data_IF_969954661549
#
_entry.id   IF_969954661549
#
_cell.length_a   1.000
_cell.length_b   1.000
_cell.length_c   1.000
_cell.angle_alpha   90.00
_cell.angle_beta   90.00
_cell.angle_gamma   90.00
#
_symmetry.space_group_name_H-M   'P 1'
#
loop_
_entity.id
_entity.type
_entity.pdbx_description
1 polymer ?
#
# COMPACT_ATOMS: atom_id res chain seq x y z
N UNK A 1 -5.89 5.33 16.21
CA UNK A 1 -7.66 5.60 16.31
C UNK A 1 -7.90 5.45 14.88
N UNK A 2 -7.64 6.14 14.20
CA UNK A 2 -8.00 5.66 12.39
C UNK A 2 -8.10 3.84 12.13
N UNK A 3 -7.17 3.17 12.72
CA UNK A 3 -7.04 1.86 12.26
C UNK A 3 -8.46 1.17 12.77
N UNK A 4 -9.21 1.64 13.82
CA UNK A 4 -9.97 0.57 14.72
C UNK A 4 -11.16 1.11 13.45
N UNK A 5 -11.67 1.96 13.02
CA UNK A 5 -12.43 2.85 12.06
C UNK A 5 -13.27 1.59 10.94
N UNK A 6 -11.52 2.30 10.15
CA UNK A 6 -11.37 1.53 8.95
C UNK A 6 -10.61 -0.15 8.97
N UNK A 7 -11.12 -0.44 10.26
CA UNK A 7 -11.42 -2.36 10.40
C UNK A 7 -12.63 -2.69 10.34
N UNK A 8 -13.87 -2.04 10.62
CA UNK A 8 -14.99 -2.33 10.53
C UNK A 8 -15.86 -1.64 9.89
N UNK A 9 -16.09 -0.44 8.74
CA UNK A 9 -16.69 -0.22 7.78
C UNK A 9 -15.61 0.16 6.57
N UNK A 10 -16.42 0.05 5.51
CA UNK A 10 -15.64 1.15 4.39
C UNK A 10 -16.16 2.59 4.53
N UNK A 11 -14.70 3.47 4.34
CA UNK A 11 -14.66 4.64 4.91
C UNK A 11 -15.25 5.42 3.57
N UNK A 12 -15.46 6.73 3.21
CA UNK A 12 -15.74 7.11 2.13
C UNK A 12 -14.56 7.27 1.39
N UNK A 13 -14.80 7.51 0.14
CA UNK A 13 -13.51 7.62 -0.74
C UNK A 13 -12.86 8.72 -0.86
N UNK A 14 -12.96 9.18 -0.83
CA UNK A 14 -12.49 11.50 -0.88
C UNK A 14 -11.69 11.17 0.78
N UNK A 15 -12.13 10.38 1.52
CA UNK A 15 -11.03 10.38 3.13
C UNK A 15 -10.12 9.69 2.93
N UNK A 16 -10.24 8.52 2.33
CA UNK A 16 -8.99 7.66 2.11
C UNK A 16 -8.15 8.04 0.92
N UNK A 17 -8.64 8.38 -0.29
CA UNK A 17 -7.86 9.45 -0.78
C UNK A 17 -6.95 10.78 -0.18
N UNK A 18 -7.81 11.55 0.28
CA UNK A 18 -7.09 12.55 1.36
C UNK A 18 -5.85 11.89 1.99
N UNK A 19 -6.22 11.09 2.41
CA UNK A 19 -5.27 10.05 3.81
C UNK A 19 -3.79 9.87 2.81
N UNK A 20 -4.38 9.15 1.85
CA UNK A 20 -2.85 8.69 0.64
C UNK A 20 -1.91 9.92 0.12
N UNK A 21 -2.68 11.05 -0.33
CA UNK A 21 -2.38 12.13 -0.95
C UNK A 21 -1.50 13.08 0.89
N UNK A 22 -1.78 12.83 1.54
CA UNK A 22 -1.48 13.37 2.75
C UNK A 22 0.09 11.89 3.29
N UNK A 23 0.45 10.84 3.31
CA UNK A 23 0.87 10.05 3.08
C UNK A 23 1.98 10.12 1.97
N UNK A 24 1.95 10.52 1.02
CA UNK A 24 2.40 10.24 -0.27
C UNK A 24 3.49 11.46 -0.42
N UNK A 25 2.51 12.99 0.12
CA UNK A 25 3.38 14.08 0.37
C UNK A 25 4.42 14.29 1.73
N UNK A 26 4.25 13.54 2.42
CA UNK A 26 4.93 13.21 3.60
C UNK A 26 6.27 12.50 3.55
N UNK A 27 6.02 11.56 2.30
CA UNK A 27 7.32 10.58 2.17
C UNK A 27 8.05 10.87 1.52
N UNK A 28 7.49 11.83 0.09
CA UNK A 28 8.19 12.46 -0.67
C UNK A 28 8.55 13.84 -0.76
N UNK A 29 8.25 14.91 -0.31
CA UNK A 29 7.83 15.86 0.43
C UNK A 29 8.36 16.15 1.59
N UNK A 30 8.34 15.59 2.65
CA UNK A 30 8.53 15.93 4.21
C UNK A 30 7.50 17.06 4.61
N UNK A 31 6.47 17.48 3.71
CA UNK A 31 5.24 18.91 4.03
C UNK A 31 4.11 18.01 3.72
N UNK A 32 2.85 18.25 4.61
CA UNK A 32 1.77 18.07 3.91
C UNK A 32 1.07 18.32 2.69
N UNK A 33 1.73 19.84 2.03
CA UNK A 33 1.42 19.89 0.70
C UNK A 33 2.47 19.51 -0.23
N UNK A 34 1.28 19.42 -1.68
CA UNK A 34 2.02 18.44 -3.13
C UNK A 34 3.15 19.43 -3.24
N UNK A 35 4.26 19.19 -3.01
CA UNK A 35 5.37 20.00 -3.56
C UNK A 35 6.10 19.35 -4.66
N UNK A 36 6.52 18.35 -4.26
CA UNK A 36 7.59 16.88 -4.85
C UNK A 36 6.82 16.15 -5.19
N UNK A 37 7.11 15.66 -6.93
CA UNK A 37 6.65 14.67 -7.67
C UNK A 37 7.22 13.11 -7.59
N UNK A 38 6.91 12.08 -7.01
CA UNK A 38 7.39 11.05 -6.38
C UNK A 38 8.69 10.71 -7.24
N UNK A 39 9.60 9.87 -6.83
CA UNK A 39 10.45 9.17 -7.59
C UNK A 39 10.05 7.74 -7.59
N UNK A 40 9.20 7.45 -7.20
CA UNK A 40 8.70 6.21 -7.38
C UNK A 40 7.16 5.81 -7.38
N UNK A 41 6.36 5.24 -8.31
CA UNK A 41 4.75 4.73 -8.33
C UNK A 41 4.32 4.56 -6.69
N UNK A 42 3.23 5.16 -6.25
CA UNK A 42 2.87 4.30 -5.02
C UNK A 42 2.41 2.98 -5.07
N UNK A 43 1.81 2.54 -6.03
CA UNK A 43 1.50 1.72 -6.28
C UNK A 43 2.45 0.60 -6.14
N UNK A 44 3.85 0.78 -6.21
CA UNK A 44 4.99 0.40 -5.93
C UNK A 44 5.32 0.05 -4.90
N UNK A 45 5.02 1.64 -4.17
CA UNK A 45 5.63 1.97 -2.91
C UNK A 45 5.21 1.15 -1.74
N UNK A 46 3.96 0.76 -1.66
CA UNK A 46 3.21 0.31 -0.46
C UNK A 46 3.31 -0.78 -0.48
N UNK A 47 3.90 -2.00 -1.15
CA UNK A 47 4.17 -3.18 -1.46
C UNK A 47 4.90 -4.33 -0.06
N UNK A 48 4.93 -5.38 -0.53
CA UNK A 48 5.56 -5.33 0.98
C UNK A 48 7.31 -5.67 0.38
N UNK A 49 8.17 -5.25 1.40
CA UNK A 49 9.51 -5.47 1.42
C UNK A 49 10.21 -6.72 0.39
N UNK A 50 9.41 -8.08 0.93
CA UNK A 50 9.84 -9.02 0.17
C UNK A 50 9.53 -8.73 -1.65
N UNK A 51 8.45 -8.26 -1.30
CA UNK A 51 8.18 -7.24 -3.15
C UNK A 51 8.45 -6.14 -3.60
N UNK A 52 9.30 -5.75 -3.18
CA UNK A 52 10.30 -4.48 -3.36
C UNK A 52 9.49 -2.94 -3.19
N UNK A 53 8.52 -3.13 -2.15
CA UNK A 53 8.22 -1.63 -1.53
C UNK A 53 8.87 -1.62 -0.41
N UNK A 54 8.30 -0.97 0.19
CA UNK A 54 8.20 -0.34 1.29
C UNK A 54 8.12 -0.68 2.48
N UNK A 55 6.34 -1.30 2.38
CA UNK A 55 5.68 -1.95 3.33
C UNK A 55 5.06 -1.40 3.88
N UNK A 56 4.85 -0.03 3.48
CA UNK A 56 3.40 0.80 4.18
C UNK A 56 2.62 0.38 3.53
N UNK A 57 1.12 0.42 4.33
CA UNK A 57 -0.32 0.29 3.70
C UNK A 57 -0.88 0.86 2.96
N UNK A 58 -1.51 0.61 1.95
CA UNK A 58 -2.03 0.99 0.85
C UNK A 58 -3.64 0.95 1.46
N UNK A 59 -4.34 2.09 2.61
CA UNK A 59 -5.32 2.27 3.09
C UNK A 59 -6.60 1.79 2.53
N UNK A 60 -7.12 1.79 0.95
CA UNK A 60 -7.99 1.05 0.31
C UNK A 60 -8.01 -0.60 0.20
N UNK A 61 -7.05 -0.59 -0.29
CA UNK A 61 -6.68 -2.59 -0.20
C UNK A 61 -6.38 -2.71 1.44
N UNK A 62 -6.15 -2.77 1.82
CA UNK A 62 -5.96 -2.92 3.44
C UNK A 62 -7.63 -3.31 4.40
N UNK A 63 -8.12 -1.73 3.92
CA UNK A 63 -9.62 -1.71 4.58
C UNK A 63 -10.45 -2.75 4.21
N UNK A 64 -10.52 -2.84 2.59
CA UNK A 64 -11.12 -3.98 1.64
C UNK A 64 -10.82 -5.22 2.40
N UNK A 65 -9.76 -5.42 2.34
CA UNK A 65 -8.98 -7.07 3.09
C UNK A 65 -9.30 -6.63 4.09
N UNK A 66 -9.38 -6.22 5.27
CA UNK A 66 -9.85 -6.43 6.40
C UNK A 66 -11.95 -6.74 6.68
N UNK A 67 -12.36 -5.65 5.92
CA UNK A 67 -13.77 -5.72 5.85
C UNK A 67 -14.14 -7.58 5.46
N UNK A 68 -13.10 -7.83 4.48
CA UNK A 68 -13.05 -9.04 3.62
C UNK A 68 -12.87 -10.33 5.07
N UNK A 69 -12.12 -9.96 5.69
CA UNK A 69 -11.72 -11.00 6.84
C UNK A 69 -12.76 -11.22 8.06
N UNK A 70 -13.33 -9.86 8.07
CA UNK A 70 -14.39 -10.08 9.11
C UNK A 70 -16.21 -10.91 8.28
N UNK A 71 -16.14 -10.39 6.78
CA UNK A 71 -17.24 -11.21 6.25
C UNK A 71 -16.85 -13.07 6.52
N UNK A 72 -15.45 -13.51 6.18
CA UNK A 72 -15.22 -14.32 5.88
C UNK A 72 -15.42 -15.56 6.96
N UNK A 73 -14.82 -14.30 7.84
CA UNK A 73 -15.20 -15.12 9.74
C UNK A 73 -16.34 -15.33 9.74
N UNK A 74 -17.68 -14.37 9.76
CA UNK A 74 -18.87 -14.90 9.72
C UNK A 74 -19.59 -15.96 9.05
N UNK A 75 -18.88 -16.31 7.50
CA UNK A 75 -19.48 -17.07 6.51
C UNK A 75 -18.92 -18.31 7.12
N UNK A 76 -17.70 -18.56 7.48
CA UNK A 76 -17.10 -19.77 7.98
C UNK A 76 -17.55 -20.07 9.13
N UNK A 77 -18.31 -19.66 9.72
CA UNK A 77 -19.00 -19.57 11.54
C UNK A 77 -17.37 -19.71 12.20
N UNK A 78 -16.78 -18.96 12.39
CA UNK A 78 -15.25 -19.33 12.82
C UNK A 78 -15.93 -19.00 14.50
N UNK A 79 -14.85 -19.95 15.14
CA UNK A 79 -15.14 -20.40 16.60
C UNK A 79 -14.25 -19.32 17.34
N UNK A 80 -15.36 -17.49 17.55
CA UNK A 80 -14.75 -16.55 18.43
C UNK A 80 -15.83 -15.86 18.56
N UNK A 81 -16.12 -15.08 20.36
CA UNK A 81 -17.43 -14.87 20.77
C UNK A 81 -18.03 -13.70 19.94
N UNK A 82 -17.46 -12.72 19.52
CA UNK A 82 -18.19 -11.66 18.27
C UNK A 82 -19.01 -12.23 17.24
N UNK A 83 -18.48 -14.00 16.91
CA UNK A 83 -18.82 -14.54 15.80
C UNK A 83 -20.55 -15.17 16.12
N UNK A 84 -19.94 -15.67 17.22
CA UNK A 84 -21.27 -16.83 17.97
C UNK A 84 -22.33 -15.96 18.44
N UNK A 85 -22.24 -14.10 18.47
CA UNK A 85 -22.70 -12.96 19.23
C UNK A 85 -23.75 -12.92 18.11
N UNK A 86 -22.94 -12.84 16.92
CA UNK A 86 -23.43 -12.16 15.41
C UNK A 86 -24.17 -13.05 14.79
N UNK A 87 -24.29 -14.41 15.18
CA UNK A 87 -25.01 -15.46 14.41
C UNK A 87 -26.60 -15.48 15.31
N UNK A 88 -26.01 -15.37 16.66
CA UNK A 88 -27.08 -15.30 17.69
C UNK A 88 -27.79 -14.30 17.94
N UNK A 89 -27.69 -12.94 17.65
CA UNK A 89 -28.63 -12.07 17.59
C UNK A 89 -28.72 -11.62 16.15
N UNK A 90 -28.57 -11.61 14.85
CA UNK A 90 -28.53 -10.87 13.43
C UNK A 90 -28.93 -12.16 12.76
N UNK A 91 -28.35 -13.54 12.63
CA UNK A 91 -28.44 -14.26 11.75
C UNK A 91 -29.70 -15.85 12.28
N UNK A 92 -29.58 -15.87 13.52
CA UNK A 92 -30.35 -16.63 14.10
C UNK A 92 -31.02 -17.78 13.07
N UNK A 93 -29.38 -18.97 12.98
CA UNK A 93 -29.56 -20.46 11.68
C UNK A 93 -30.04 -20.07 10.50
N UNK A 94 -30.38 -18.66 9.87
CA UNK A 94 -29.90 -18.23 8.82
C UNK A 94 -29.11 -18.90 8.07
N UNK A 95 -29.00 -19.23 6.70
CA UNK A 95 -28.02 -19.25 5.78
C UNK A 95 -27.19 -17.70 5.63
N UNK A 96 -25.82 -17.61 5.99
CA UNK A 96 -25.14 -16.24 5.51
C UNK A 96 -25.52 -15.63 4.17
N UNK A 97 -25.31 -16.59 3.01
CA UNK A 97 -25.62 -16.29 1.73
C UNK A 97 -27.01 -15.63 1.55
N UNK A 98 -27.74 -16.24 1.57
CA UNK A 98 -29.64 -16.09 1.33
C UNK A 98 -30.31 -14.98 2.64
N UNK A 99 -28.90 -14.62 3.67
CA UNK A 99 -29.60 -13.44 4.56
C UNK A 99 -29.49 -11.84 3.86
N UNK A 100 -31.01 -11.72 4.59
CA UNK A 100 -31.38 -10.31 4.36
C UNK A 100 -31.70 -9.50 5.69
N UNK A 101 -30.48 -8.26 6.23
CA UNK A 101 -30.91 -7.93 7.58
C UNK A 101 -31.93 -7.04 8.07
N UNK A 102 -32.15 -7.53 9.30
CA UNK A 102 -33.47 -6.71 9.62
C UNK A 102 -33.49 -4.86 9.43
N UNK A 103 -34.83 -4.63 9.45
CA UNK A 103 -35.18 -3.23 9.45
C UNK A 103 -34.07 -2.31 10.73
N UNK A 104 -34.92 -3.10 12.01
CA UNK A 104 -34.00 -2.69 13.46
C UNK A 104 -32.40 -3.04 13.64
N UNK A 105 -31.87 -3.39 12.51
CA UNK A 105 -30.24 -3.85 12.58
C UNK A 105 -29.38 -2.23 12.49
N UNK A 106 -28.20 -2.59 12.70
CA UNK A 106 -26.84 -1.44 12.73
C UNK A 106 -26.72 -0.97 11.47
N UNK A 107 -26.37 0.09 11.74
CA UNK A 107 -25.95 0.87 9.91
C UNK A 107 -25.24 -0.10 9.64
N UNK A 108 -23.65 -0.06 10.66
CA UNK A 108 -22.26 -0.70 9.96
C UNK A 108 -23.01 -2.08 9.52
N UNK A 109 -23.96 -2.87 9.97
CA UNK A 109 -24.26 -4.47 10.11
C UNK A 109 -24.49 -4.71 8.64
N UNK A 110 -25.65 -3.76 7.87
CA UNK A 110 -26.14 -3.61 7.00
C UNK A 110 -25.64 -3.20 5.80
N UNK A 111 -24.75 -2.04 5.78
CA UNK A 111 -23.62 -1.60 4.99
C UNK A 111 -22.25 -3.05 4.92
N UNK A 112 -21.98 -3.67 5.65
CA UNK A 112 -21.17 -4.55 5.49
C UNK A 112 -21.66 -6.05 4.90
N UNK A 113 -22.75 -6.17 5.02
CA UNK A 113 -24.00 -7.54 4.04
C UNK A 113 -23.80 -6.89 2.54
N UNK A 114 -24.08 -5.93 2.93
CA UNK A 114 -24.60 -5.15 0.93
C UNK A 114 -23.48 -5.68 -0.19
N UNK A 115 -21.64 -5.58 0.82
CA UNK A 115 -20.53 -5.83 0.37
C UNK A 115 -20.42 -7.89 0.07
N UNK A 116 -21.44 -8.45 0.86
CA UNK A 116 -21.37 -9.60 0.79
C UNK A 116 -21.42 -10.66 -0.67
N UNK A 117 -22.47 -9.41 -1.43
CA UNK A 117 -22.98 -10.10 -2.69
C UNK A 117 -21.64 -9.76 -3.75
N UNK A 118 -20.89 -8.63 -3.16
CA UNK A 118 -19.86 -8.00 -3.81
C UNK A 118 -18.24 -9.07 -3.77
N UNK A 119 -18.52 -9.81 -2.50
CA UNK A 119 -17.10 -10.81 -2.12
C UNK A 119 -17.71 -11.98 -2.70
N UNK A 120 -18.15 -12.10 -3.45
CA UNK A 120 -18.37 -13.83 -3.82
C UNK A 120 -17.19 -13.56 -5.28
N UNK A 121 -17.36 -12.38 -6.11
CA UNK A 121 -17.13 -12.42 -7.13
C UNK A 121 -15.62 -11.43 -7.38
N UNK A 122 -15.11 -10.95 -6.09
CA UNK A 122 -14.00 -10.13 -6.60
C UNK A 122 -12.67 -10.21 -5.55
N UNK A 123 -13.09 -10.95 -4.31
CA UNK A 123 -12.37 -11.34 -3.30
C UNK A 123 -11.00 -12.45 -3.58
N UNK A 124 -10.81 -13.31 -4.58
CA UNK A 124 -10.04 -14.43 -5.08
C UNK A 124 -8.69 -12.58 -5.76
N UNK A 125 -9.15 -12.25 -6.56
CA UNK A 125 -8.10 -11.44 -7.45
C UNK A 125 -7.30 -10.00 -6.17
N UNK A 126 -8.28 -9.98 -5.37
CA UNK A 126 -7.76 -8.68 -3.71
C UNK A 126 -6.84 -9.67 -3.09
N UNK A 127 -7.06 -11.02 -2.99
CA UNK A 127 -5.73 -11.49 -2.37
C UNK A 127 -5.15 -12.20 -2.80
N UNK A 128 -4.96 -12.40 -4.48
CA UNK A 128 -4.13 -12.97 -5.53
C UNK A 128 -3.07 -11.46 -6.37
N UNK A 129 -3.57 -10.54 -5.69
CA UNK A 129 -2.34 -9.47 -6.15
C UNK A 129 -1.46 -9.45 -5.26
N UNK A 130 -1.05 -10.17 -4.06
CA UNK A 130 0.50 -10.56 -3.36
C UNK A 130 1.24 -11.14 -3.97
N UNK A 131 0.96 -11.68 -5.08
CA UNK A 131 1.57 -12.92 -6.38
C UNK A 131 2.71 -11.77 -6.70
N UNK A 132 3.42 -10.97 -6.35
CA UNK A 132 4.60 -10.42 -7.04
C UNK A 132 5.61 -11.43 -6.61
N UNK A 133 6.70 -11.63 -7.79
CA UNK A 133 7.58 -12.48 -7.84
C UNK A 133 8.60 -11.65 -6.41
N UNK A 134 9.00 -12.97 -5.54
CA UNK A 134 10.05 -11.96 -4.45
C UNK A 134 11.76 -11.26 -5.32
N UNK A 135 11.50 -10.40 -4.58
CA UNK A 135 13.10 -9.68 -5.19
C UNK A 135 14.52 -10.11 -4.50
N UNK A 136 15.11 -10.44 -4.56
CA UNK A 136 16.67 -10.84 -4.06
C UNK A 136 17.41 -10.21 -3.22
N UNK A 137 16.95 -8.44 -3.26
CA UNK A 137 17.53 -7.63 -2.63
C UNK A 137 17.25 -7.17 -1.30
N UNK A 138 15.72 -7.58 -1.18
CA UNK A 138 15.21 -7.39 0.02
C UNK A 138 15.37 -7.32 1.19
N UNK A 139 16.67 -8.11 1.81
CA UNK A 139 17.49 -8.20 2.65
C UNK A 139 18.36 -8.08 3.13
N UNK A 140 19.06 -7.17 1.66
CA UNK A 140 20.05 -6.41 2.02
C UNK A 140 19.61 -5.04 1.89
N UNK A 141 18.86 -3.98 1.38
CA UNK A 141 18.52 -2.98 1.72
C UNK A 141 17.74 -2.76 2.83
N UNK A 142 16.95 -3.95 3.31
CA UNK A 142 16.14 -3.48 4.75
C UNK A 142 16.78 -4.73 6.23
N UNK A 143 17.78 -4.69 5.76
CA UNK A 143 19.00 -5.54 6.96
C UNK A 143 18.89 -4.48 8.22
N UNK A 144 18.40 -5.59 9.53
CA UNK A 144 18.18 -5.10 10.69
C UNK A 144 18.92 -3.93 11.47
N UNK A 145 20.21 -4.34 10.60
CA UNK A 145 21.54 -2.82 11.11
C UNK A 145 21.78 -1.71 10.27
N UNK A 146 20.42 -1.57 9.22
CA UNK A 146 20.51 -0.70 8.14
C UNK A 146 19.87 0.55 8.42
N UNK A 147 20.93 1.28 8.52
CA UNK A 147 20.47 2.99 8.89
C UNK A 147 18.90 3.15 8.18
N UNK A 148 18.05 3.55 8.74
CA UNK A 148 16.81 3.84 7.96
C UNK A 148 16.69 4.96 6.75
N UNK A 149 17.13 5.91 6.81
CA UNK A 149 18.00 6.99 5.96
C UNK A 149 18.68 6.02 4.87
N UNK A 150 19.61 5.60 4.89
CA UNK A 150 20.61 4.93 4.40
C UNK A 150 20.18 3.88 3.42
N UNK A 151 18.93 2.97 3.90
CA UNK A 151 18.23 2.19 3.30
C UNK A 151 16.91 2.45 2.71
N UNK A 152 16.44 3.51 3.02
CA UNK A 152 15.44 4.60 2.47
C UNK A 152 16.38 4.71 0.70
N UNK A 153 17.34 5.57 0.70
CA UNK A 153 18.05 5.99 -0.33
C UNK A 153 18.36 4.29 -1.11
N UNK A 154 18.52 3.70 -0.75
CA UNK A 154 19.26 2.13 -1.46
C UNK A 154 18.15 1.67 -2.15
N UNK A 155 17.30 2.01 -1.34
CA UNK A 155 16.17 1.15 -1.66
C UNK A 155 15.31 1.93 -3.10
N UNK A 156 15.26 3.34 -2.90
CA UNK A 156 15.34 4.30 -3.93
C UNK A 156 15.82 3.77 -5.64
N UNK A 157 17.67 3.78 -5.15
CA UNK A 157 18.32 3.30 -5.49
C UNK A 157 18.33 1.90 -6.44
N UNK A 158 18.28 1.05 -5.71
CA UNK A 158 17.82 -0.32 -6.94
C UNK A 158 16.42 -0.44 -7.40
N UNK A 159 15.50 0.79 -7.41
CA UNK A 159 14.66 1.08 -8.02
C UNK A 159 14.72 1.76 -9.43
N UNK A 160 15.81 2.09 -9.83
CA UNK A 160 16.43 3.48 -10.55
C UNK A 160 15.20 4.39 -10.18
N UNK A 161 15.28 5.18 -9.06
CA UNK A 161 14.42 5.62 -8.58
C UNK A 161 14.90 7.37 -8.15
N UNK A 162 16.38 7.56 -8.47
CA UNK A 162 16.98 8.48 -8.17
C UNK A 162 16.65 9.74 -8.86
N UNK A 163 16.88 11.14 -8.63
CA UNK A 163 16.61 11.92 -9.08
C UNK A 163 17.87 12.15 -9.82
N UNK A 164 18.61 11.85 -10.74
CA UNK A 164 19.47 12.25 -11.79
C UNK A 164 19.51 12.71 -12.99
N UNK A 165 20.45 13.80 -13.28
CA UNK A 165 20.31 14.30 -14.55
C UNK A 165 19.35 13.68 -15.74
N UNK A 166 20.16 12.16 -16.04
CA UNK A 166 19.23 11.19 -16.80
C UNK A 166 17.69 11.27 -16.63
N UNK A 167 17.32 11.34 -15.87
CA UNK A 167 16.00 11.04 -15.03
C UNK A 167 15.19 12.11 -15.37
N UNK A 168 15.90 13.43 -14.74
CA UNK A 168 15.34 14.73 -14.86
C UNK A 168 14.99 15.33 -16.65
N UNK A 169 15.71 14.69 -17.49
CA UNK A 169 15.95 15.41 -18.86
C UNK A 169 15.09 14.41 -19.91
N UNK A 170 13.87 13.33 -19.17
CA UNK A 170 12.84 13.23 -19.61
C UNK A 170 11.42 13.99 -19.57
N UNK A 171 11.86 15.06 -18.22
CA UNK A 171 10.46 16.30 -17.55
C UNK A 171 11.09 17.08 -18.71
N UNK A 172 12.28 17.58 -18.62
CA UNK A 172 13.08 18.70 -18.86
C UNK A 172 14.30 18.18 -20.09
N UNK A 173 14.14 18.43 -20.94
CA UNK A 173 14.83 18.33 -22.64
C UNK A 173 16.31 18.83 -22.48
N UNK A 174 16.01 20.14 -22.12
CA UNK A 174 17.33 20.74 -22.37
C UNK A 174 18.41 21.29 -21.10
N UNK A 175 17.95 19.95 -20.33
CA UNK A 175 19.46 19.89 -18.98
C UNK A 175 20.44 19.13 -19.56
N UNK A 176 21.26 19.74 -19.35
CA UNK A 176 23.07 19.11 -19.41
C UNK A 176 23.28 17.97 -18.52
N UNK A 177 23.03 16.85 -19.52
CA UNK A 177 23.36 15.24 -18.81
C UNK A 177 24.59 15.34 -18.13
N UNK A 178 25.81 15.82 -18.15
CA UNK A 178 26.91 15.76 -17.44
C UNK A 178 26.63 15.54 -16.03
N UNK A 179 27.63 14.55 -15.92
CA UNK A 179 27.80 14.73 -13.98
C UNK A 179 28.13 15.66 -13.62
N UNK A 180 27.64 16.29 -12.44
CA UNK A 180 28.32 17.51 -11.66
C UNK A 180 29.60 17.33 -11.09
N UNK A 181 30.12 16.54 -10.74
CA UNK A 181 31.09 15.49 -10.08
C UNK A 181 32.47 15.42 -10.88
N UNK A 182 32.12 14.62 -12.13
CA UNK A 182 33.24 14.45 -13.21
C UNK A 182 33.17 14.92 -13.93
N UNK A 183 31.96 15.77 -14.53
CA UNK A 183 32.34 16.72 -16.10
C UNK A 183 32.23 15.81 -17.37
N UNK A 184 32.83 14.33 -17.21
CA UNK A 184 33.17 14.22 -17.99
C UNK A 184 32.17 12.39 -18.74
N UNK A 185 31.50 11.92 -17.72
CA UNK A 185 30.58 11.21 -17.69
C UNK A 185 28.77 11.54 -17.60
N UNK A 186 27.85 11.07 -18.33
CA UNK A 186 26.54 11.51 -17.75
C UNK A 186 26.21 10.76 -16.78
N UNK A 187 25.41 11.68 -15.61
CA UNK A 187 24.99 11.53 -14.58
C UNK A 187 23.72 10.68 -14.31
N UNK A 188 24.31 9.43 -14.33
CA UNK A 188 22.99 8.40 -14.09
C UNK A 188 23.36 7.49 -12.52
N UNK A 189 22.63 6.65 -12.16
CA UNK A 189 22.47 5.96 -11.15
C UNK A 189 23.56 5.20 -10.53
N UNK A 190 24.19 4.34 -12.11
CA UNK A 190 24.96 3.64 -11.84
C UNK A 190 26.57 4.09 -11.70
N UNK A 191 26.80 5.79 -12.50
CA UNK A 191 27.89 6.30 -12.34
C UNK A 191 27.77 6.87 -11.16
N UNK A 192 26.54 7.42 -10.35
CA UNK A 192 27.17 7.83 -9.36
C UNK A 192 27.88 6.65 -8.10
N UNK A 193 27.14 5.20 -7.98
CA UNK A 193 27.35 4.85 -7.00
C UNK A 193 28.44 3.52 -7.40
N UNK A 194 28.70 3.23 -8.74
CA UNK A 194 29.78 2.27 -9.24
C UNK A 194 30.85 2.50 -9.73
N UNK A 195 30.67 3.53 -11.09
CA UNK A 195 31.46 4.09 -11.86
C UNK A 195 32.25 5.03 -11.30
N UNK A 196 31.82 6.08 -9.91
CA UNK A 196 32.86 7.07 -9.89
C UNK A 196 33.62 6.97 -8.91
N UNK A 197 35.01 7.16 -8.95
CA UNK A 197 36.16 6.81 -8.28
C UNK A 197 36.22 7.16 -6.68
N UNK A 198 34.57 7.47 -5.94
CA UNK A 198 34.84 7.70 -4.63
C UNK A 198 33.37 6.71 -4.59
N UNK A 199 32.91 6.03 -5.10
CA UNK A 199 31.61 5.06 -4.65
C UNK A 199 32.05 4.63 -4.04
#
# INVERSE_FOLDING_TARGET
>A
MYNYWASIFLPPKAVVEKITTICRSYLWGGIEEYTRVPHISWAHTWQAKKHGGIGIKDYDAWNKITIAKLIWAVATKKDVPWVKWAHGRYIKDKDWWDYTPAPDSSWIWKKNLLHQRSFQSRLFSLICTELSSNVTWDKVVWARSAIPRHAFITWVYVQHGLPTKKRLSRFLPQTDLQCAFCHSAEEDDTHLFSDYPYA
#
